data_IF_408621857419
#
_entry.id   IF_408621857419
#
_cell.length_a   1.000
_cell.length_b   1.000
_cell.length_c   1.000
_cell.angle_alpha   90.00
_cell.angle_beta   90.00
_cell.angle_gamma   90.00
#
_symmetry.space_group_name_H-M   'P 1'
#
loop_
_entity.id
_entity.type
_entity.pdbx_description
1 polymer ?
#
# COMPACT_ATOMS: atom_id res chain seq x y z
N UNK A 1 11.47 42.47 -3.67
CA UNK A 1 11.50 40.87 -3.69
C UNK A 1 10.86 40.74 -4.96
N UNK A 2 11.71 39.62 -6.10
CA UNK A 2 11.00 39.62 -7.10
C UNK A 2 9.78 38.10 -6.92
N UNK A 3 8.38 38.96 -7.03
CA UNK A 3 7.33 37.05 -7.07
C UNK A 3 7.36 36.18 -7.01
N UNK A 4 8.64 35.90 -8.27
CA UNK A 4 9.11 34.12 -8.06
C UNK A 4 9.76 34.08 -6.65
N UNK A 5 10.66 34.81 -6.18
CA UNK A 5 11.25 34.49 -4.70
C UNK A 5 10.11 34.20 -3.64
N UNK A 6 8.75 34.93 -3.57
CA UNK A 6 8.17 34.80 -2.24
C UNK A 6 7.40 33.47 -3.04
N UNK A 7 6.93 33.22 -3.86
CA UNK A 7 6.29 32.01 -4.20
C UNK A 7 7.47 30.36 -4.41
N UNK A 8 8.45 31.16 -4.71
CA UNK A 8 9.55 29.86 -3.94
C UNK A 8 9.72 29.50 -2.59
N UNK A 9 9.64 30.66 -2.13
CA UNK A 9 9.77 30.58 -0.17
C UNK A 9 8.57 29.93 0.31
N UNK A 10 7.14 30.26 -0.18
CA UNK A 10 5.89 29.46 0.19
C UNK A 10 5.95 28.41 -0.02
N UNK A 11 6.21 27.93 -1.44
CA UNK A 11 6.43 26.36 -1.67
C UNK A 11 6.92 25.76 -0.51
N UNK A 12 8.50 26.34 -0.31
CA UNK A 12 9.55 25.34 0.56
C UNK A 12 9.07 25.32 1.92
N UNK A 13 8.44 26.68 2.36
CA UNK A 13 7.57 26.41 3.76
C UNK A 13 6.47 25.22 4.00
N UNK A 14 5.85 25.11 2.80
CA UNK A 14 4.56 24.02 2.90
C UNK A 14 5.31 22.87 2.34
N UNK A 15 6.72 22.33 2.01
CA UNK A 15 7.25 21.07 1.75
C UNK A 15 7.53 20.84 3.09
N UNK A 16 8.45 22.13 3.92
CA UNK A 16 9.14 21.50 5.10
C UNK A 16 7.77 21.15 6.32
N UNK A 17 6.70 22.09 6.00
CA UNK A 17 5.88 22.06 6.85
C UNK A 17 5.21 20.66 6.74
N UNK A 18 5.28 20.20 5.73
CA UNK A 18 4.48 18.39 5.37
C UNK A 18 5.62 17.66 5.95
N UNK A 19 6.58 17.61 6.07
CA UNK A 19 8.60 16.88 6.30
C UNK A 19 8.11 17.14 7.69
N UNK A 20 8.01 17.97 8.68
CA UNK A 20 8.08 18.03 10.29
C UNK A 20 6.99 17.45 10.71
N UNK A 21 5.53 18.02 10.14
CA UNK A 21 4.64 17.23 10.70
C UNK A 21 4.17 15.70 10.68
N UNK A 22 4.64 15.11 9.52
CA UNK A 22 4.62 13.79 9.36
C UNK A 22 6.14 12.96 10.09
N UNK A 23 6.83 13.62 10.04
CA UNK A 23 8.46 12.80 10.88
C UNK A 23 8.03 12.83 12.19
N UNK A 24 6.77 13.45 13.05
CA UNK A 24 6.58 13.15 14.35
C UNK A 24 4.93 13.06 14.56
N UNK A 25 4.57 12.49 13.07
CA UNK A 25 3.15 11.64 13.04
C UNK A 25 3.07 10.24 13.61
N UNK A 26 2.12 9.83 13.81
CA UNK A 26 1.76 8.05 14.24
C UNK A 26 2.20 7.33 12.56
N UNK A 27 2.05 7.60 11.92
CA UNK A 27 2.39 7.00 10.39
C UNK A 27 3.13 7.70 9.19
N UNK A 28 4.06 7.14 8.73
CA UNK A 28 4.97 7.45 8.14
C UNK A 28 4.45 7.16 6.48
N UNK A 29 4.26 8.23 5.63
CA UNK A 29 3.90 7.97 4.34
C UNK A 29 5.21 7.26 3.39
N UNK A 30 5.19 6.28 2.47
CA UNK A 30 6.09 5.86 1.72
C UNK A 30 5.64 6.14 0.33
N UNK A 31 4.61 5.53 0.22
CA UNK A 31 3.98 5.36 -1.19
C UNK A 31 3.44 4.30 -1.58
N UNK A 32 3.31 4.02 -3.08
CA UNK A 32 3.05 3.19 -3.80
C UNK A 32 4.11 1.75 -3.79
N UNK A 33 3.58 0.25 -3.45
CA UNK A 33 4.57 -0.47 -3.17
C UNK A 33 4.66 -1.21 -4.58
N UNK A 34 3.94 -1.17 -5.17
CA UNK A 34 4.14 -2.46 -6.59
C UNK A 34 3.47 -1.91 -7.77
N UNK A 35 3.20 -1.86 -8.75
CA UNK A 35 2.77 -1.47 -10.23
C UNK A 35 1.65 -2.73 -10.42
N UNK A 36 2.14 -4.06 -10.39
CA UNK A 36 1.17 -5.41 -10.71
C UNK A 36 1.60 -6.25 -10.16
N UNK A 37 0.45 -7.16 -9.66
CA UNK A 37 0.88 -8.56 -8.71
C UNK A 37 2.14 -9.33 -9.36
N UNK A 38 2.75 -10.15 -8.85
CA UNK A 38 3.44 -10.64 -8.90
C UNK A 38 3.25 -12.11 -8.63
N UNK A 39 2.69 -12.45 -7.19
CA UNK A 39 2.06 -13.21 -6.98
C UNK A 39 0.39 -13.32 -6.16
N UNK A 40 -0.41 -13.94 -5.93
CA UNK A 40 -1.94 -13.81 -5.51
C UNK A 40 -2.14 -14.56 -4.50
N UNK A 41 -2.09 -14.20 -3.30
CA UNK A 41 -2.29 -13.11 -2.31
C UNK A 41 -0.43 -12.43 -2.95
N UNK A 42 -0.77 -11.19 -3.18
CA UNK A 42 0.34 -10.49 -2.99
C UNK A 42 1.30 -9.96 -1.48
N UNK A 43 0.23 -9.85 -0.85
CA UNK A 43 0.57 -9.15 0.68
C UNK A 43 0.08 -11.17 1.45
N UNK A 44 1.10 -11.24 1.40
CA UNK A 44 1.41 -12.64 2.14
C UNK A 44 2.63 -13.32 2.63
N UNK A 45 3.13 -13.81 3.89
CA UNK A 45 4.25 -14.56 4.23
C UNK A 45 5.10 -14.85 3.79
N UNK A 46 6.54 -14.49 3.07
CA UNK A 46 7.27 -15.09 1.71
C UNK A 46 7.20 -14.39 0.87
N UNK A 47 6.31 -14.04 0.06
CA UNK A 47 5.31 -13.29 -1.23
C UNK A 47 6.49 -11.66 -0.80
N UNK A 48 6.68 -11.83 -2.32
CA UNK A 48 7.80 -10.72 -2.99
C UNK A 48 7.42 -9.17 -2.37
N UNK A 49 5.89 -8.81 -2.52
CA UNK A 49 5.98 -7.50 -2.42
C UNK A 49 5.49 -7.45 -1.00
N UNK A 50 5.37 -8.79 0.04
CA UNK A 50 5.56 -8.66 1.31
C UNK A 50 6.81 -7.94 2.25
N UNK A 51 7.57 -8.97 1.81
CA UNK A 51 8.85 -9.19 2.08
C UNK A 51 9.89 -7.45 2.03
N UNK A 52 9.43 -7.15 0.15
CA UNK A 52 9.85 -6.20 -0.01
C UNK A 52 9.21 -4.60 1.09
N UNK A 53 7.88 -5.24 1.53
CA UNK A 53 7.25 -4.22 2.57
C UNK A 53 8.22 -4.04 4.03
N UNK A 54 8.47 -5.11 4.38
CA UNK A 54 9.19 -5.73 5.53
C UNK A 54 10.57 -4.82 5.61
N UNK A 55 11.36 -5.29 4.13
CA UNK A 55 12.25 -4.49 4.13
C UNK A 55 12.76 -3.04 4.31
N UNK A 56 11.15 -2.25 3.85
CA UNK A 56 11.07 -0.76 4.05
C UNK A 56 10.96 -0.54 5.45
N UNK A 57 9.94 -1.41 6.26
CA UNK A 57 9.81 -1.23 7.65
C UNK A 57 11.32 -1.19 8.51
N UNK A 58 12.05 -1.99 8.14
CA UNK A 58 13.20 -2.39 9.01
C UNK A 58 14.28 -1.20 8.53
N UNK A 59 14.21 -0.27 7.35
CA UNK A 59 14.58 0.61 6.64
C UNK A 59 14.71 1.91 7.23
N UNK A 60 13.40 2.01 7.73
CA UNK A 60 12.89 2.91 8.74
C UNK A 60 12.37 2.54 9.87
N UNK A 61 13.65 1.47 11.05
CA UNK A 61 13.99 1.59 11.75
C UNK A 61 12.22 0.96 12.82
N UNK A 62 11.35 -0.11 12.07
CA UNK A 62 9.69 0.10 12.53
C UNK A 62 9.52 -1.36 12.47
N UNK A 63 8.72 -1.51 13.62
CA UNK A 63 8.71 -3.01 14.42
C UNK A 63 7.61 -3.24 13.34
N UNK A 64 6.89 -2.60 12.41
CA UNK A 64 5.63 -2.56 11.96
C UNK A 64 5.31 -1.82 10.82
N UNK A 65 4.29 -2.46 9.31
CA UNK A 65 4.37 -1.81 8.44
C UNK A 65 2.43 -1.92 7.89
N UNK A 66 2.28 -0.90 7.63
CA UNK A 66 0.42 -0.53 7.09
C UNK A 66 0.69 -0.80 5.76
N UNK A 67 -0.08 -1.77 4.76
CA UNK A 67 -0.68 -1.96 3.59
C UNK A 67 -2.34 -1.31 3.99
N UNK A 68 -2.57 -0.81 2.63
CA UNK A 68 -3.55 -0.51 2.51
C UNK A 68 -4.44 -0.65 1.00
N UNK A 69 -5.33 -0.98 1.18
CA UNK A 69 -6.37 -1.62 -0.37
C UNK A 69 -7.59 -1.63 -0.35
N UNK A 70 -8.13 -1.56 -1.71
CA UNK A 70 -9.40 -1.82 -1.92
C UNK A 70 -9.69 -3.24 -1.16
N UNK A 71 -11.27 -3.40 -0.93
CA UNK A 71 -12.07 -4.57 -0.92
C UNK A 71 -12.35 -5.36 -1.90
N UNK A 72 -11.74 -6.63 -2.16
CA UNK A 72 -12.26 -8.18 -2.23
C UNK A 72 -13.23 -8.77 -1.99
N UNK A 73 -12.23 -9.98 -2.01
CA UNK A 73 -12.52 -11.55 -1.27
C UNK A 73 -11.94 -11.62 0.01
N UNK A 74 -10.68 -11.23 0.38
CA UNK A 74 -9.74 -11.63 1.73
C UNK A 74 -10.61 -11.00 2.89
N UNK A 75 -9.73 -11.68 3.77
CA UNK A 75 -10.05 -10.97 5.30
C UNK A 75 -9.58 -10.20 5.68
N UNK A 76 -8.06 -9.61 5.06
CA UNK A 76 -6.86 -9.00 5.15
C UNK A 76 -6.42 -9.13 6.56
N UNK A 77 -5.93 -10.58 6.80
CA UNK A 77 -5.80 -10.98 7.82
C UNK A 77 -3.82 -10.13 7.93
N UNK A 78 -3.85 -9.54 8.84
CA UNK A 78 -2.28 -9.13 9.80
C UNK A 78 -1.33 -10.08 9.87
N UNK A 79 -0.44 -10.13 9.68
CA UNK A 79 0.54 -11.23 9.75
C UNK A 79 1.94 -10.53 10.17
N UNK A 80 2.78 -12.08 10.36
CA UNK A 80 4.46 -11.66 10.74
C UNK A 80 4.85 -12.16 9.55
N UNK A 81 5.76 -10.94 9.32
CA UNK A 81 6.90 -11.79 8.01
C UNK A 81 7.99 -11.70 8.74
N UNK A 82 8.39 -12.93 8.69
CA UNK A 82 9.18 -13.65 9.10
C UNK A 82 10.55 -13.99 8.08
N UNK A 83 12.01 -13.61 8.23
CA UNK A 83 13.04 -13.67 7.50
C UNK A 83 13.05 -12.69 6.45
N UNK A 84 13.04 -11.39 6.73
CA UNK A 84 14.27 -10.83 6.29
C UNK A 84 15.27 -10.91 6.58
N UNK A 85 16.52 -11.24 6.28
CA UNK A 85 18.20 -11.14 6.52
C UNK A 85 18.44 -9.82 7.92
N UNK A 86 17.83 -9.81 8.76
CA UNK A 86 17.30 -8.85 9.73
C UNK A 86 18.23 -8.67 10.60
N UNK A 87 19.23 -7.59 10.03
CA UNK A 87 20.41 -7.57 11.47
C UNK A 87 20.07 -6.85 12.70
N UNK A 88 18.70 -6.31 12.61
CA UNK A 88 17.99 -5.05 13.38
C UNK A 88 16.47 -6.02 14.01
N UNK A 89 15.79 -6.74 13.41
CA UNK A 89 15.11 -7.23 14.03
C UNK A 89 14.98 -8.91 13.73
N UNK A 90 15.36 -9.14 14.93
CA UNK A 90 15.57 -10.89 15.11
C UNK A 90 13.99 -11.75 14.89
N UNK A 91 13.43 -10.87 14.92
CA UNK A 91 11.73 -11.47 15.57
C UNK A 91 10.59 -11.19 14.19
N UNK A 92 11.27 -10.54 12.83
CA UNK A 92 10.67 -10.14 11.85
C UNK A 92 9.40 -8.72 11.98
N UNK A 93 8.95 -8.81 10.80
CA UNK A 93 8.31 -7.49 10.67
C UNK A 93 6.91 -7.80 10.67
N UNK A 94 5.51 -7.14 11.81
CA UNK A 94 4.21 -7.55 11.53
C UNK A 94 3.82 -6.18 10.37
N UNK A 95 3.07 -6.93 9.55
CA UNK A 95 2.68 -6.16 8.48
C UNK A 95 1.14 -5.99 8.69
N UNK A 96 -0.03 -5.00 8.84
CA UNK A 96 -0.67 -4.49 9.15
C UNK A 96 -1.67 -4.16 7.63
N UNK A 97 -2.91 -5.18 7.76
CA UNK A 97 -3.52 -4.85 6.21
C UNK A 97 -4.28 -4.43 6.51
N UNK A 98 -5.20 -3.29 5.90
CA UNK A 98 -6.55 -2.62 6.36
C UNK A 98 -6.55 -2.64 4.32
N UNK A 99 -8.28 -2.83 4.70
CA UNK A 99 -9.32 -2.61 3.45
C UNK A 99 -10.22 -1.87 3.24
N UNK A 100 -10.27 -1.16 2.35
CA UNK A 100 -11.25 0.10 2.02
C UNK A 100 -12.47 -0.65 1.25
N UNK A 101 -13.99 -0.51 1.52
CA UNK A 101 -15.36 -1.17 1.41
C UNK A 101 -16.18 -0.06 0.49
N UNK A 102 -16.64 -0.15 -0.15
CA UNK A 102 -17.15 0.77 -0.86
C UNK A 102 -18.73 -0.07 -0.41
N UNK A 103 -19.25 0.45 0.11
CA UNK A 103 -20.64 0.67 0.14
C UNK A 103 -22.09 1.04 -0.68
N UNK A 104 -21.63 2.01 -1.42
CA UNK A 104 -22.28 2.39 -2.59
C UNK A 104 -22.13 2.02 -3.96
N UNK A 105 -20.68 1.66 -4.05
CA UNK A 105 -20.01 0.75 -5.32
C UNK A 105 -20.03 -0.70 -5.48
N UNK A 106 -20.03 -0.78 -6.30
CA UNK A 106 -20.60 -2.79 -6.47
C UNK A 106 -19.07 -3.93 -6.41
N UNK A 107 -18.12 -3.30 -5.31
CA UNK A 107 -17.29 -3.54 -4.77
C UNK A 107 -16.25 -3.80 -6.10
N UNK A 108 -15.41 -4.12 -5.22
CA UNK A 108 -13.60 -4.38 -6.50
C UNK A 108 -14.28 -5.52 -7.74
N UNK A 109 -15.32 -5.51 -8.38
CA UNK A 109 -15.92 -6.60 -9.50
C UNK A 109 -15.73 -6.54 -10.90
N UNK A 110 -15.30 -4.83 -11.05
CA UNK A 110 -14.10 -4.22 -12.27
C UNK A 110 -13.93 -2.59 -12.54
N UNK A 111 -13.13 -2.62 -13.28
CA UNK A 111 -12.81 -1.10 -13.20
C UNK A 111 -13.57 -0.39 -13.86
N UNK A 112 -15.09 -0.93 -14.51
CA UNK A 112 -15.52 0.48 -15.08
C UNK A 112 -16.10 0.56 -13.82
N UNK A 113 -16.36 0.02 -12.43
CA UNK A 113 -16.52 0.46 -10.93
C UNK A 113 -16.15 1.60 -10.29
N UNK A 114 -14.50 1.27 -10.10
CA UNK A 114 -13.48 2.37 -9.46
C UNK A 114 -13.24 3.21 -10.62
N UNK A 115 -14.32 4.09 -10.59
CA UNK A 115 -14.26 4.98 -11.87
C UNK A 115 -12.77 5.74 -11.39
N UNK A 116 -11.90 6.17 -12.23
CA UNK A 116 -10.39 6.88 -11.91
C UNK A 116 -10.62 8.14 -11.39
N UNK A 117 -11.66 8.62 -11.65
CA UNK A 117 -12.58 10.01 -11.26
C UNK A 117 -13.20 10.18 -10.06
N UNK A 118 -13.06 9.01 -9.19
CA UNK A 118 -14.30 9.02 -8.59
C UNK A 118 -13.33 8.60 -7.39
N UNK A 119 -12.01 7.98 -7.62
CA UNK A 119 -10.90 7.91 -6.65
C UNK A 119 -9.64 9.37 -6.47
N UNK A 120 -9.62 10.09 -7.77
CA UNK A 120 -9.04 10.98 -7.91
C UNK A 120 -10.04 12.21 -7.43
N UNK A 121 -11.54 11.96 -7.57
CA UNK A 121 -12.70 12.79 -6.66
C UNK A 121 -12.44 12.38 -5.21
N UNK A 122 -12.33 11.24 -5.05
CA UNK A 122 -11.86 11.23 -3.36
C UNK A 122 -10.71 11.90 -2.91
N UNK A 123 -9.68 11.78 -3.72
CA UNK A 123 -8.64 12.50 -3.67
C UNK A 123 -8.76 13.99 -3.17
N UNK A 124 -9.50 14.52 -4.45
CA UNK A 124 -9.66 16.01 -4.59
C UNK A 124 -10.43 16.65 -3.61
N UNK A 125 -11.56 16.15 -3.58
CA UNK A 125 -12.82 16.59 -2.45
C UNK A 125 -12.74 16.01 -1.28
N UNK A 126 -12.39 14.74 -0.78
CA UNK A 126 -12.79 14.15 0.30
C UNK A 126 -13.78 13.00 0.26
N UNK A 127 -13.37 11.76 1.21
CA UNK A 127 -14.47 10.66 1.26
C UNK A 127 -15.29 11.39 1.81
N UNK A 128 -17.10 10.80 0.68
CA UNK A 128 -18.23 11.35 1.41
C UNK A 128 -18.57 10.41 2.26
N UNK A 129 -19.07 11.06 3.46
CA UNK A 129 -19.57 10.69 4.59
C UNK A 129 -20.17 9.14 4.62
N UNK A 130 -20.52 8.20 5.32
CA UNK A 130 -21.31 7.07 5.34
C UNK A 130 -20.91 5.87 4.04
N UNK A 131 -20.01 6.41 2.84
CA UNK A 131 -20.05 5.71 1.85
C UNK A 131 -19.02 4.38 2.27
N UNK A 132 -18.41 4.68 2.71
CA UNK A 132 -17.19 3.38 2.64
C UNK A 132 -17.22 2.82 4.31
N UNK A 133 -16.76 1.47 4.30
CA UNK A 133 -16.26 1.12 5.33
C UNK A 133 -14.95 0.19 5.40
N UNK A 134 -14.26 0.13 6.96
CA UNK A 134 -12.88 -0.45 6.47
C UNK A 134 -12.92 -1.78 6.93
N UNK A 135 -11.75 -2.87 6.81
CA UNK A 135 -11.33 -4.07 7.01
C UNK A 135 -10.46 -4.22 7.49
N UNK A 136 -10.16 -5.15 8.77
CA UNK A 136 -8.62 -5.26 8.70
C UNK A 136 -8.96 -6.71 10.20
N UNK A 137 -8.05 -7.78 9.46
CA UNK A 137 -8.07 -9.26 10.27
C UNK A 137 -9.66 -9.76 10.26
N UNK A 138 -10.50 -9.34 9.45
CA UNK A 138 -12.07 -9.96 9.51
C UNK A 138 -12.65 -8.80 9.68
N UNK A 139 -12.61 -7.72 10.44
CA UNK A 139 -13.17 -7.38 11.31
C UNK A 139 -13.84 -6.31 10.50
N UNK A 140 -14.90 -5.38 10.29
CA UNK A 140 -15.55 -4.57 9.90
C UNK A 140 -15.45 -3.55 10.24
N UNK A 141 -15.26 -2.33 10.42
CA UNK A 141 -15.37 -1.06 10.89
C UNK A 141 -16.15 0.06 10.14
N UNK A 142 -17.23 1.04 11.01
CA UNK A 142 -18.23 1.47 10.58
C UNK A 142 -17.11 2.91 9.81
N UNK A 143 -16.35 3.28 10.63
CA UNK A 143 -15.31 4.51 10.63
C UNK A 143 -14.11 4.42 11.23
N UNK A 144 -13.64 5.43 10.34
CA UNK A 144 -12.18 5.38 10.57
C UNK A 144 -11.55 5.54 11.81
N UNK A 145 -11.91 6.15 12.53
CA UNK A 145 -11.32 6.57 14.18
C UNK A 145 -11.42 4.75 14.64
N UNK A 146 -12.29 4.38 14.65
CA UNK A 146 -12.36 2.54 15.00
C UNK A 146 -11.08 1.83 14.28
N UNK A 147 -11.06 1.77 13.01
CA UNK A 147 -10.20 1.08 12.33
C UNK A 147 -8.82 1.65 12.37
N UNK A 148 -8.84 2.77 12.53
CA UNK A 148 -7.60 3.73 13.11
C UNK A 148 -6.85 3.06 14.46
N UNK A 149 -7.98 2.83 15.56
CA UNK A 149 -7.67 2.40 17.11
C UNK A 149 -7.04 1.13 16.93
N UNK A 150 -8.02 0.45 15.79
CA UNK A 150 -6.95 -1.31 15.74
C UNK A 150 -5.83 -1.20 15.21
N UNK A 151 -5.52 -0.63 14.08
CA UNK A 151 -4.31 -0.31 13.56
C UNK A 151 -3.12 0.42 14.89
N UNK A 152 -3.79 1.25 15.42
CA UNK A 152 -2.75 1.41 16.62
C UNK A 152 -2.55 0.27 17.60
N UNK A 153 -3.68 -0.09 17.89
CA UNK A 153 -3.43 -1.14 19.21
C UNK A 153 -2.63 -2.58 18.64
N UNK A 154 -2.92 -2.98 17.54
CA UNK A 154 -1.86 -3.95 16.70
C UNK A 154 -0.50 -3.79 16.96
N UNK A 155 -0.39 -2.44 15.88
CA UNK A 155 1.19 -1.80 16.20
C UNK A 155 2.06 -2.28 17.72
N UNK A 156 1.19 -1.90 18.72
CA UNK A 156 1.41 -1.54 19.88
C UNK A 156 1.58 -2.35 20.36
N UNK A 157 1.08 -4.11 20.12
CA UNK A 157 1.02 -5.05 20.58
C UNK A 157 2.04 -5.88 20.09
N UNK A 158 3.04 -5.14 19.05
CA UNK A 158 3.70 -5.50 18.10
C UNK A 158 5.01 -4.86 18.16
N UNK A 159 5.23 -3.76 19.61
CA UNK A 159 6.26 -3.16 20.00
C UNK A 159 6.51 -2.19 18.99
N UNK A 160 5.54 -1.91 18.27
CA UNK A 160 5.66 -0.34 17.93
C UNK A 160 6.52 0.87 18.48
N UNK A 161 7.35 1.34 18.05
CA UNK A 161 7.68 3.06 18.63
C UNK A 161 7.69 3.43 17.56
N UNK A 162 7.19 4.79 17.59
CA UNK A 162 7.22 6.07 16.28
C UNK A 162 6.53 5.44 15.11
N UNK A 163 6.82 6.05 14.09
CA UNK A 163 5.57 6.33 13.11
C UNK A 163 5.60 4.56 12.12
N UNK A 164 3.99 4.80 11.62
CA UNK A 164 4.47 3.21 10.95
C UNK A 164 4.24 3.90 9.50
N UNK A 165 5.27 3.15 9.00
CA UNK A 165 5.83 3.19 7.21
C UNK A 165 4.30 2.51 6.62
N UNK A 166 3.77 3.29 6.03
CA UNK A 166 2.43 3.10 5.02
C UNK A 166 2.59 2.89 3.95
N UNK A 167 2.35 2.26 3.11
CA UNK A 167 2.03 2.42 1.44
C UNK A 167 0.78 1.85 1.28
N UNK A 168 0.41 1.71 0.04
CA UNK A 168 -1.01 1.40 -0.74
C UNK A 168 -0.20 -0.04 -1.72
N UNK A 169 -1.37 -1.03 -1.60
CA UNK A 169 -1.60 -1.55 -2.73
C UNK A 169 -1.74 -1.50 -3.99
N UNK A 170 -0.55 -1.21 -4.69
CA UNK A 170 -0.57 -0.15 -6.05
C UNK A 170 -0.73 -1.47 -7.37
N UNK A 171 -1.38 -2.61 -7.03
CA UNK A 171 -1.29 -3.28 -8.50
C UNK A 171 -2.23 -3.23 -8.83
N UNK A 172 -2.03 -2.94 -10.14
CA UNK A 172 -2.95 -2.96 -11.31
C UNK A 172 -3.45 -4.21 -12.04
N UNK A 173 -4.46 -4.75 -12.48
CA UNK A 173 -5.34 -5.43 -12.96
C UNK A 173 -5.53 -5.48 -14.62
N UNK A 174 -5.85 -4.96 -14.87
CA UNK A 174 -6.49 -4.37 -16.05
C UNK A 174 -6.05 -3.51 -17.12
N UNK A 175 -5.39 -2.23 -16.11
CA UNK A 175 -5.07 -0.81 -16.89
C UNK A 175 -3.77 -0.53 -16.74
N UNK A 176 -3.55 0.36 -17.65
CA UNK A 176 -1.91 0.54 -17.38
C UNK A 176 -1.45 1.32 -16.05
N UNK A 177 -0.56 0.67 -15.45
CA UNK A 177 0.54 0.34 -14.47
C UNK A 177 0.70 1.94 -13.85
N UNK A 178 1.19 2.76 -15.32
CA UNK A 178 1.81 4.05 -15.08
C UNK A 178 0.39 5.24 -14.27
N UNK A 179 -0.27 5.07 -14.78
CA UNK A 179 -1.21 6.24 -14.79
C UNK A 179 -2.53 5.75 -13.65
N UNK A 180 -2.30 4.38 -13.51
CA UNK A 180 -3.58 3.93 -12.56
C UNK A 180 -2.81 3.79 -11.30
N UNK A 181 -2.98 3.95 -10.57
CA UNK A 181 -2.43 4.62 -8.61
C UNK A 181 -2.15 2.69 -8.61
N UNK A 182 -3.32 2.33 -8.97
CA UNK A 182 -3.85 1.11 -8.10
C UNK A 182 -5.20 1.05 -6.97
N UNK A 183 -5.43 -0.42 -6.76
CA UNK A 183 -6.28 0.07 -5.57
C UNK A 183 -6.62 0.58 -4.06
N UNK A 184 -5.65 0.76 -3.44
CA UNK A 184 -5.21 1.41 -1.93
C UNK A 184 -4.99 2.40 -1.95
N UNK A 185 -4.85 3.10 -3.12
CA UNK A 185 -4.65 4.21 -2.96
C UNK A 185 -5.52 5.74 -2.61
N UNK A 186 -7.45 5.58 -2.50
CA UNK A 186 -8.55 5.66 -2.04
C UNK A 186 -7.68 6.57 -0.38
N UNK A 187 -7.94 4.88 -0.29
CA UNK A 187 -7.72 4.84 1.85
C UNK A 187 -6.32 5.28 1.95
N UNK A 188 -4.84 5.45 1.14
CA UNK A 188 -3.78 6.33 1.27
C UNK A 188 -3.84 7.91 1.20
N UNK A 189 -5.05 7.67 0.69
CA UNK A 189 -4.96 9.72 0.71
C UNK A 189 -6.18 9.81 2.12
N UNK A 190 -6.82 9.57 2.25
CA UNK A 190 -8.29 10.09 3.50
C UNK A 190 -7.24 9.53 4.91
N UNK A 191 -6.14 8.56 4.82
CA UNK A 191 -5.50 8.63 6.06
C UNK A 191 -4.46 9.47 6.14
N UNK A 192 -3.87 9.99 5.03
CA UNK A 192 -2.53 10.97 5.23
C UNK A 192 -3.75 12.45 5.20
N UNK A 193 -5.05 12.58 4.64
CA UNK A 193 -5.80 14.17 5.03
C UNK A 193 -6.57 14.11 6.27
N UNK A 194 -7.16 12.51 7.22
CA UNK A 194 -7.13 12.86 8.51
C UNK A 194 -6.09 12.96 9.29
N UNK A 195 -4.94 12.48 9.30
CA UNK A 195 -4.11 12.56 10.29
C UNK A 195 -3.01 13.60 10.08
N UNK A 196 -2.69 14.49 8.76
CA UNK A 196 -2.08 15.11 8.33
C UNK A 196 -2.40 16.63 7.69
N UNK A 197 -3.88 16.60 7.44
CA UNK A 197 -4.61 17.78 6.86
C UNK A 197 -4.12 17.62 5.09
N UNK A 198 -4.91 17.96 4.33
CA UNK A 198 -5.25 17.66 3.07
C UNK A 198 -4.04 18.50 1.91
N UNK A 199 -3.25 19.36 2.76
CA UNK A 199 -1.84 19.58 1.63
C UNK A 199 -0.64 18.63 1.86
N UNK A 200 -0.09 17.61 3.08
CA UNK A 200 0.95 17.03 3.12
C UNK A 200 0.28 15.60 2.22
N UNK A 201 -1.48 15.57 2.61
CA UNK A 201 -1.89 14.16 1.71
C UNK A 201 -1.43 14.23 0.28
N UNK A 202 -1.83 15.89 -0.37
CA UNK A 202 -1.58 15.62 -1.87
C UNK A 202 0.37 15.80 -2.23
N UNK A 203 1.26 16.23 -0.98
CA UNK A 203 2.64 15.87 -1.88
C UNK A 203 2.99 14.38 -1.61
N UNK A 204 1.92 13.53 -0.67
CA UNK A 204 2.70 12.61 0.17
C UNK A 204 2.43 11.77 -1.31
N UNK A 205 1.36 11.47 -1.54
CA UNK A 205 0.31 11.02 -3.00
C UNK A 205 1.04 11.29 -4.36
N UNK A 206 1.87 12.88 -4.32
CA UNK A 206 2.35 12.39 -5.58
C UNK A 206 3.56 11.66 -5.43
N UNK A 207 4.64 12.50 -4.32
CA UNK A 207 5.66 11.10 -4.08
C UNK A 207 5.79 10.01 -3.84
N UNK A 208 4.69 9.34 -3.95
CA UNK A 208 4.30 8.30 -3.33
C UNK A 208 4.13 7.35 -4.57
N UNK A 209 3.75 8.43 -5.67
CA UNK A 209 3.92 7.52 -7.42
C UNK A 209 4.51 7.71 -7.13
N UNK A 210 5.60 7.96 -7.24
CA UNK A 210 7.27 8.30 -7.78
C UNK A 210 7.84 7.13 -6.94
N UNK A 211 7.63 7.10 -5.78
CA UNK A 211 8.32 6.05 -4.42
C UNK A 211 8.74 4.53 -5.28
N UNK A 212 7.87 4.20 -5.84
CA UNK A 212 8.22 2.50 -6.41
C UNK A 212 9.70 2.65 -7.68
N UNK A 213 9.32 3.70 -8.19
CA UNK A 213 10.38 3.81 -9.44
C UNK A 213 11.75 4.15 -8.70
N UNK A 214 11.57 4.50 -7.13
CA UNK A 214 13.35 5.16 -7.02
C UNK A 214 13.61 3.55 -5.49
N UNK A 215 12.53 3.31 -4.92
CA UNK A 215 12.90 1.85 -4.02
C UNK A 215 12.04 0.83 -4.54
N UNK A 216 11.65 0.17 -5.18
CA UNK A 216 11.42 -0.99 -5.98
C UNK A 216 12.31 -1.63 -6.45
N UNK A 217 12.56 -2.76 -6.32
CA UNK A 217 14.02 -3.74 -6.92
C UNK A 217 13.03 -4.07 -8.55
N UNK A 218 11.60 -4.19 -8.25
CA UNK A 218 10.75 -5.05 -9.35
C UNK A 218 9.89 -4.33 -10.32
N UNK A 219 10.54 -2.85 -10.37
CA UNK A 219 9.88 -1.44 -11.10
C UNK A 219 10.02 -2.22 -12.66
N UNK A 220 11.28 -2.63 -12.87
CA UNK A 220 11.31 -2.95 -13.99
C UNK A 220 10.74 -3.92 -14.40
N UNK A 221 10.88 -4.88 -14.02
CA UNK A 221 10.20 -6.46 -13.94
C UNK A 221 8.46 -6.25 -14.81
N UNK A 222 8.01 -5.66 -13.62
CA UNK A 222 6.25 -5.21 -13.39
C UNK A 222 5.84 -4.42 -14.34
N UNK A 223 6.85 -3.22 -14.70
CA UNK A 223 6.52 -2.36 -16.13
C UNK A 223 6.38 -2.85 -17.20
N UNK A 224 7.43 -3.96 -17.49
CA UNK A 224 7.76 -4.65 -19.09
C UNK A 224 7.04 -6.00 -19.50
N UNK A 225 6.60 -6.43 -17.94
CA UNK A 225 5.65 -7.48 -18.03
C UNK A 225 4.08 -6.60 -17.55
N UNK A 226 3.92 -5.86 -17.77
CA UNK A 226 2.82 -5.56 -16.94
C UNK A 226 1.46 -6.47 -17.56
N UNK A 227 1.80 -6.20 -18.90
CA UNK A 227 0.64 -7.22 -19.18
C UNK A 227 0.31 -8.74 -19.25
N UNK A 228 1.36 -9.62 -19.04
CA UNK A 228 1.81 -10.48 -18.94
C UNK A 228 1.18 -11.05 -17.83
N UNK A 229 1.49 -10.69 -16.83
CA UNK A 229 1.78 -10.39 -15.20
C UNK A 229 0.03 -10.23 -15.07
N UNK A 230 -0.66 -8.87 -15.22
CA UNK A 230 -2.07 -9.07 -15.47
C UNK A 230 -3.01 -10.19 -16.25
N UNK A 231 -2.74 -10.87 -17.31
CA UNK A 231 -3.03 -11.57 -18.05
C UNK A 231 -3.03 -13.09 -16.95
N UNK A 232 -1.64 -13.07 -15.94
CA UNK A 232 -1.78 -14.39 -15.40
C UNK A 232 -2.69 -14.39 -14.27
N UNK A 233 -2.77 -12.82 -14.22
CA UNK A 233 -3.55 -12.80 -12.47
C UNK A 233 -5.35 -12.96 -13.11
N UNK A 234 -5.38 -12.36 -13.92
CA UNK A 234 -6.69 -12.61 -14.62
C UNK A 234 -7.28 -14.12 -14.86
N UNK A 235 -5.82 -14.96 -15.00
CA UNK A 235 -6.51 -16.39 -15.22
C UNK A 235 -5.88 -17.56 -14.50
N UNK A 236 -5.58 -16.93 -12.86
CA UNK A 236 -5.28 -17.28 -11.80
C UNK A 236 -4.20 -18.07 -12.04
N UNK A 237 -3.07 -17.62 -12.88
CA UNK A 237 -2.13 -18.74 -13.12
C UNK A 237 -0.80 -18.33 -12.15
N UNK A 238 -0.77 -17.04 -11.55
CA UNK A 238 0.31 -16.53 -10.15
C UNK A 238 -0.66 -16.74 -8.42
N UNK A 239 -1.73 -17.55 -8.58
CA UNK A 239 -2.17 -18.21 -7.51
C UNK A 239 -1.47 -19.27 -6.81
N UNK A 240 -1.48 -18.59 -5.36
CA UNK A 240 -0.52 -19.84 -4.28
C UNK A 240 -1.10 -21.07 -4.55
N UNK A 241 -2.63 -20.98 -4.45
CA UNK A 241 -3.16 -22.42 -4.56
C UNK A 241 -3.37 -23.07 -5.91
N UNK A 242 -2.52 -22.79 -6.78
CA UNK A 242 -2.97 -23.10 -8.13
C UNK A 242 -1.85 -24.58 -8.61
N UNK A 243 -1.99 -25.66 -7.80
CA UNK A 243 -0.77 -26.86 -8.17
C UNK A 243 -0.79 -27.00 -9.95
N UNK A 244 -1.21 -26.25 -10.48
CA UNK A 244 -1.50 -26.64 -12.00
C UNK A 244 -1.05 -25.57 -12.60
N UNK A 245 -0.04 -24.29 -12.58
CA UNK A 245 0.20 -23.55 -13.52
C UNK A 245 1.80 -23.53 -14.16
N UNK A 246 2.44 -24.31 -13.30
CA UNK A 246 3.54 -24.33 -14.58
C UNK A 246 4.83 -23.19 -14.39
N UNK A 247 4.13 -22.13 -13.95
CA UNK A 247 4.54 -20.55 -13.43
C UNK A 247 5.74 -20.84 -12.28
N UNK A 248 6.48 -21.08 -12.61
CA UNK A 248 7.47 -20.84 -11.52
C UNK A 248 8.35 -19.74 -11.23
N UNK A 249 7.63 -18.57 -10.62
CA UNK A 249 8.67 -17.12 -10.32
C UNK A 249 10.00 -17.56 -9.33
N UNK A 250 9.66 -18.70 -8.52
CA UNK A 250 10.84 -18.65 -7.63
C UNK A 250 12.41 -19.01 -8.22
N UNK A 251 12.15 -19.45 -9.42
CA UNK A 251 13.41 -19.42 -10.48
C UNK A 251 14.41 -17.98 -10.80
N UNK A 252 13.59 -16.65 -10.64
CA UNK A 252 13.71 -15.33 -10.66
C UNK A 252 14.41 -15.24 -9.68
N UNK A 253 14.34 -15.83 -8.57
CA UNK A 253 14.35 -15.32 -7.05
C UNK A 253 15.54 -15.82 -5.95
N UNK A 254 16.36 -16.94 -6.64
CA UNK A 254 17.34 -17.57 -6.05
C UNK A 254 16.74 -18.58 -4.78
N UNK A 255 15.65 -18.40 -4.39
CA UNK A 255 14.57 -19.84 -3.49
C UNK A 255 14.51 -21.00 -3.99
N UNK A 256 14.57 -22.16 -3.51
CA UNK A 256 14.32 -23.45 -3.92
C UNK A 256 12.84 -23.25 -3.60
N UNK A 257 12.28 -23.75 -4.71
CA UNK A 257 11.05 -24.22 -4.75
C UNK A 257 10.98 -25.71 -4.42
N UNK A 258 10.20 -26.42 -3.26
CA UNK A 258 10.38 -27.44 -2.92
C UNK A 258 9.12 -27.52 -3.11
N UNK A 259 8.39 -28.49 -4.49
CA UNK A 259 6.97 -28.89 -4.56
C UNK A 259 7.44 -30.43 -4.06
N UNK A 260 6.51 -30.90 -3.03
CA UNK A 260 5.77 -32.32 -3.34
C UNK A 260 4.65 -32.07 -3.71
#
# INVERSE_FOLDING_TARGET
MKFSTVIIGAVALVLVFSFVITLFGPIQPLGRLSFVKLENPDMYPGHPHSVLLAKYAEEHNSKCALVVHFAGSSTYSSYLEDGVNSTTDPDGVYIIEVAFIDTQGGGSTSLNQTNFFDSLKVALFGVPDGRYKYMSDGVVYDNYDDMMKHVQKVAKQHGQDGPIPMVWHGTVRTDNPVIAPGCGFPLYFQILTKTYGIIPAYIYCITGLIFPYLESPYTNYELLHASELQYYYNNGYINIDYVKSGVNTAKYYGGTSSYD
#
